data_IF_791991518289
#
_entry.id   IF_791991518289
#
_cell.length_a   1.000
_cell.length_b   1.000
_cell.length_c   1.000
_cell.angle_alpha   90.00
_cell.angle_beta   90.00
_cell.angle_gamma   90.00
#
_symmetry.space_group_name_H-M   'P 1'
#
loop_
_entity.id
_entity.type
_entity.pdbx_description
1 polymer ?
#
# COMPACT_ATOMS: atom_id res chain seq x y z
N UNK A 1 -0.63 7.21 -2.16
CA UNK A 1 -0.51 8.17 -0.67
C UNK A 1 0.45 8.63 -0.25
N UNK A 2 1.56 7.92 -0.05
CA UNK A 2 2.94 8.62 0.23
C UNK A 2 3.68 10.10 -0.23
N UNK A 3 2.83 10.20 -1.34
CA UNK A 3 3.58 10.96 -2.23
C UNK A 3 2.57 12.53 -1.57
N UNK A 4 1.05 12.40 -1.92
CA UNK A 4 0.04 13.12 -1.59
C UNK A 4 0.31 13.48 -0.38
N UNK A 5 1.14 12.68 0.98
CA UNK A 5 1.33 13.38 2.60
C UNK A 5 2.32 13.81 2.92
N UNK A 6 3.44 13.58 1.70
CA UNK A 6 4.57 14.33 1.72
C UNK A 6 4.67 15.69 1.10
N UNK A 7 3.76 15.80 -0.15
CA UNK A 7 3.51 17.40 -0.38
C UNK A 7 2.85 18.08 0.06
N UNK A 8 1.63 17.89 0.98
CA UNK A 8 0.70 18.65 1.36
C UNK A 8 1.45 19.05 2.86
N UNK A 9 0.97 20.25 2.80
CA UNK A 9 1.18 22.03 3.91
C UNK A 9 0.45 21.78 4.78
N UNK A 10 -0.45 21.39 4.21
CA UNK A 10 -1.70 21.88 5.61
C UNK A 10 -2.64 20.60 5.87
N UNK A 11 -3.42 20.19 5.20
CA UNK A 11 -4.76 19.20 5.09
C UNK A 11 -4.68 17.90 4.59
N UNK A 12 -4.18 17.12 5.17
CA UNK A 12 -4.23 15.89 3.61
C UNK A 12 -6.32 15.39 3.20
N UNK A 13 -6.46 15.54 2.54
CA UNK A 13 -7.88 15.74 2.03
C UNK A 13 -7.53 13.63 1.56
N UNK A 14 -8.42 13.44 2.01
CA UNK A 14 -8.59 11.29 1.34
C UNK A 14 -10.30 11.25 1.33
N UNK A 15 -10.52 10.71 -0.23
CA UNK A 15 -11.59 10.24 -0.23
C UNK A 15 -12.46 9.08 0.51
N UNK A 16 -13.58 9.04 0.97
CA UNK A 16 -14.51 8.16 1.33
C UNK A 16 -14.50 8.30 3.41
N UNK A 17 -14.38 7.59 3.82
CA UNK A 17 -14.56 7.91 5.19
C UNK A 17 -13.24 6.89 6.19
N UNK A 18 -12.86 6.45 5.05
CA UNK A 18 -11.68 5.24 5.86
C UNK A 18 -11.85 4.00 6.51
N UNK A 19 -13.15 3.70 6.19
CA UNK A 19 -13.67 2.37 7.04
C UNK A 19 -13.43 1.31 6.33
N UNK A 20 -13.25 1.35 4.75
CA UNK A 20 -12.91 0.41 4.03
C UNK A 20 -11.63 -0.23 4.08
N UNK A 21 -11.42 -1.61 4.08
CA UNK A 21 -10.80 -2.81 4.65
C UNK A 21 -9.88 -3.04 3.15
N UNK A 22 -8.57 -3.18 2.92
CA UNK A 22 -7.78 -3.84 2.39
C UNK A 22 -6.28 -4.43 2.48
N UNK A 23 -6.08 -5.59 1.72
CA UNK A 23 -5.28 -6.50 1.70
C UNK A 23 -4.00 -5.07 1.12
N UNK A 24 -2.61 -5.33 2.06
CA UNK A 24 -1.17 -4.96 1.23
C UNK A 24 -0.52 -5.26 1.61
N UNK A 25 0.52 -5.96 0.90
CA UNK A 25 1.48 -6.33 0.44
C UNK A 25 2.54 -5.61 0.60
N UNK A 26 3.96 -5.58 0.87
CA UNK A 26 5.25 -5.12 0.07
C UNK A 26 5.54 -5.29 -1.00
N UNK A 27 6.09 -4.63 -1.81
CA UNK A 27 6.62 -4.76 -2.90
C UNK A 27 7.93 -5.62 -3.19
N UNK A 28 8.69 -6.02 -2.41
CA UNK A 28 9.62 -6.90 -2.33
C UNK A 28 9.31 -8.61 -1.41
N UNK A 29 8.21 -8.34 -0.81
CA UNK A 29 7.57 -9.90 -0.75
C UNK A 29 6.26 -10.44 -2.15
N UNK A 30 6.10 -9.74 -2.94
CA UNK A 30 5.53 -9.79 -4.10
C UNK A 30 6.81 -10.18 -4.90
N UNK A 31 7.83 -9.81 -5.14
CA UNK A 31 8.80 -10.21 -5.44
C UNK A 31 9.30 -11.75 -5.10
N UNK A 32 9.66 -11.54 -4.07
CA UNK A 32 9.80 -13.03 -3.61
C UNK A 32 8.87 -13.93 -3.51
N UNK A 33 7.69 -13.73 -3.58
CA UNK A 33 6.55 -14.82 -3.98
C UNK A 33 6.56 -15.28 -5.11
N UNK A 34 6.87 -14.51 -6.18
CA UNK A 34 7.31 -14.44 -7.33
C UNK A 34 8.23 -15.88 -8.12
N UNK A 35 9.14 -15.52 -7.15
CA UNK A 35 10.66 -16.11 -7.55
C UNK A 35 9.87 -17.52 -6.66
N UNK A 36 9.53 -17.33 -5.58
CA UNK A 36 9.20 -18.82 -4.65
C UNK A 36 8.07 -19.74 -5.32
N UNK A 37 7.27 -18.53 -6.41
CA UNK A 37 6.37 -19.70 -7.18
C UNK A 37 7.48 -20.29 -8.17
N UNK A 38 7.91 -19.53 -8.85
CA UNK A 38 8.94 -20.47 -9.90
C UNK A 38 9.73 -21.81 -9.30
N UNK A 39 10.75 -21.60 -8.28
CA UNK A 39 11.42 -22.40 -7.80
C UNK A 39 10.72 -23.57 -7.21
N UNK A 40 9.58 -23.58 -5.98
CA UNK A 40 8.78 -24.48 -6.07
C UNK A 40 7.81 -25.09 -7.00
N UNK A 41 7.98 -24.84 -8.37
CA UNK A 41 7.34 -25.75 -9.33
C UNK A 41 6.00 -25.08 -9.19
N UNK A 42 5.11 -24.15 -8.84
CA UNK A 42 3.72 -23.82 -8.50
C UNK A 42 3.13 -23.50 -9.80
N UNK A 43 2.00 -24.30 -10.24
CA UNK A 43 1.93 -24.56 -11.54
C UNK A 43 0.12 -24.23 -11.44
N UNK A 44 0.12 -23.76 -10.61
CA UNK A 44 -1.63 -23.11 -10.28
C UNK A 44 -1.49 -22.10 -10.01
N UNK A 45 -2.75 -20.85 -9.89
CA UNK A 45 -2.65 -19.84 -9.51
C UNK A 45 -2.57 -19.67 -7.86
N UNK A 46 -1.59 -18.60 -7.21
CA UNK A 46 -1.77 -18.43 -6.24
C UNK A 46 -1.70 -16.88 -5.71
N UNK A 47 -2.33 -16.17 -4.40
CA UNK A 47 -2.62 -15.46 -4.04
C UNK A 47 -1.33 -14.49 -3.59
N UNK A 48 -1.04 -13.65 -3.77
CA UNK A 48 0.27 -12.89 -3.24
C UNK A 48 -0.18 -11.86 -2.24
N UNK A 49 -0.87 -11.54 -1.05
CA UNK A 49 -1.34 -10.46 -0.56
C UNK A 49 -0.74 -10.91 1.03
N UNK A 50 -1.18 -10.15 1.80
CA UNK A 50 -0.76 -10.04 3.38
C UNK A 50 -1.46 -11.28 4.49
N UNK A 51 -3.16 -11.50 3.73
CA UNK A 51 -4.23 -11.91 4.82
C UNK A 51 -4.65 -11.16 5.56
N UNK A 52 -4.05 -9.97 5.73
CA UNK A 52 -4.38 -9.18 6.77
C UNK A 52 -5.28 -7.69 6.49
N UNK A 53 -5.98 -7.69 7.22
CA UNK A 53 -7.52 -6.56 6.78
C UNK A 53 -6.91 -5.32 7.63
N UNK A 54 -6.55 -3.68 6.66
CA UNK A 54 -6.03 -2.61 7.11
C UNK A 54 -7.11 -2.01 6.88
N UNK A 55 -7.68 -0.51 7.77
CA UNK A 55 -8.47 0.48 7.40
C UNK A 55 -8.22 1.25 6.51
N UNK A 56 -8.53 1.98 5.70
CA UNK A 56 -7.71 3.20 4.90
C UNK A 56 -7.56 3.93 6.36
N UNK A 57 -8.09 4.06 7.13
CA UNK A 57 -8.33 5.20 8.05
C UNK A 57 -6.42 4.64 8.66
N UNK A 58 -6.28 3.57 8.93
CA UNK A 58 -4.99 3.13 9.50
C UNK A 58 -3.63 3.01 8.56
N UNK A 59 -3.94 2.84 7.52
CA UNK A 59 -3.00 2.99 6.70
C UNK A 59 -2.51 4.47 5.92
N UNK A 60 -3.31 5.42 6.52
CA UNK A 60 -3.77 6.83 6.15
C UNK A 60 -2.81 7.75 7.04
N UNK A 61 -3.00 7.36 8.85
CA UNK A 61 -2.42 7.54 9.57
C UNK A 61 -0.88 7.08 9.66
N UNK A 62 -0.78 5.62 9.46
CA UNK A 62 0.28 4.86 9.15
C UNK A 62 1.27 6.01 8.40
N UNK A 63 0.75 6.19 7.21
CA UNK A 63 1.48 7.19 6.25
C UNK A 63 2.37 8.70 6.58
N UNK A 64 1.04 9.46 7.21
CA UNK A 64 1.02 10.92 7.81
C UNK A 64 1.65 10.39 9.16
N UNK A 65 2.48 9.39 10.17
CA UNK A 65 3.49 9.20 11.02
C UNK A 65 4.94 8.98 10.17
N UNK A 66 5.01 8.13 9.03
CA UNK A 66 5.60 8.20 8.56
C UNK A 66 6.64 9.36 7.71
N UNK A 67 5.50 10.78 7.23
CA UNK A 67 6.17 11.19 6.69
C UNK A 67 6.88 12.15 7.27
N UNK A 68 7.19 12.23 8.85
CA UNK A 68 7.30 13.22 9.75
C UNK A 68 6.30 14.38 10.18
N UNK A 69 5.35 14.22 9.87
CA UNK A 69 4.13 15.73 9.93
C UNK A 69 2.58 15.53 10.80
N UNK A 70 3.08 16.51 11.49
CA UNK A 70 1.73 16.59 11.60
C UNK A 70 0.67 17.00 10.54
N UNK A 71 0.21 16.04 10.16
CA UNK A 71 -1.37 16.48 8.89
C UNK A 71 -2.57 16.23 9.44
N UNK A 72 -3.17 17.24 9.77
CA UNK A 72 -5.27 17.03 9.85
C UNK A 72 -5.64 16.16 8.68
N UNK A 73 -6.16 15.22 9.18
CA UNK A 73 -6.92 14.59 7.86
C UNK A 73 -8.12 14.93 8.36
N UNK A 74 -8.37 15.03 6.54
CA UNK A 74 -9.89 15.32 5.95
C UNK A 74 -10.30 14.80 5.50
N UNK A 75 -11.46 13.60 5.59
CA UNK A 75 -12.60 12.67 5.23
C UNK A 75 -13.49 13.62 3.96
N UNK A 76 -13.23 13.21 2.89
CA UNK A 76 -14.20 13.50 1.81
C UNK A 76 -15.51 12.37 1.86
N UNK A 77 -16.41 12.27 2.78
CA UNK A 77 -17.30 11.51 2.43
C UNK A 77 -18.15 11.56 1.57
N UNK A 78 -18.22 12.80 0.79
CA UNK A 78 -18.92 12.73 -0.79
C UNK A 78 -18.38 12.00 -1.61
N UNK A 79 -17.19 11.70 -1.33
CA UNK A 79 -16.41 11.24 -2.70
C UNK A 79 -16.57 9.45 -2.53
N UNK A 80 -16.31 8.53 -3.34
CA UNK A 80 -16.31 7.24 -3.76
C UNK A 80 -15.49 6.50 -2.29
N UNK A 81 -15.93 5.57 -1.96
CA UNK A 81 -14.75 4.44 -1.12
C UNK A 81 -14.89 3.15 -1.38
N UNK A 82 -15.36 3.16 -2.66
CA UNK A 82 -14.91 1.31 -3.27
C UNK A 82 -15.81 0.43 -2.47
N UNK A 83 -15.41 -0.87 -2.71
CA UNK A 83 -15.65 -2.25 -1.66
C UNK A 83 -15.53 -1.85 -0.03
N UNK A 84 -16.47 -2.07 0.80
CA UNK A 84 -16.18 -2.20 2.22
C UNK A 84 -14.92 -2.98 2.68
N UNK A 85 -14.29 -4.54 2.29
CA UNK A 85 -13.80 -5.12 1.87
C UNK A 85 -13.38 -5.89 0.92
N UNK A 86 -11.78 -5.84 0.94
CA UNK A 86 -11.51 -6.38 -0.13
C UNK A 86 -10.16 -7.17 0.16
N UNK A 87 -10.05 -8.80 0.37
CA UNK A 87 -8.90 -9.45 1.21
C UNK A 87 -8.93 -10.68 0.28
N UNK A 88 -7.20 -10.84 0.27
CA UNK A 88 -6.24 -11.98 -0.46
C UNK A 88 -6.97 -13.24 0.34
N UNK A 89 -7.18 -14.38 -0.05
CA UNK A 89 -7.40 -16.07 0.63
C UNK A 89 -5.91 -16.22 0.44
N UNK A 90 -4.99 -16.21 1.40
CA UNK A 90 -3.95 -16.71 1.17
C UNK A 90 -3.52 -17.88 1.62
N UNK A 91 -4.51 -18.84 1.65
CA UNK A 91 -4.87 -20.84 1.69
C UNK A 91 -3.91 -21.65 1.07
N UNK A 92 -3.92 -21.19 -0.05
CA UNK A 92 -2.69 -21.64 -1.12
C UNK A 92 -1.32 -21.54 -1.15
N UNK A 93 -1.15 -20.29 -0.84
CA UNK A 93 -0.10 -19.63 -0.93
C UNK A 93 0.81 -20.22 0.36
N UNK A 94 -0.01 -20.02 1.32
CA UNK A 94 0.81 -21.20 2.90
C UNK A 94 0.91 -22.20 2.87
N UNK A 95 0.01 -23.06 2.08
CA UNK A 95 0.25 -24.83 2.14
C UNK A 95 1.51 -25.13 1.55
N UNK A 96 1.95 -23.77 0.48
CA UNK A 96 3.55 -24.17 -0.31
C UNK A 96 4.70 -23.53 0.64
N UNK A 97 4.21 -23.25 1.77
CA UNK A 97 5.08 -22.20 2.70
C UNK A 97 5.47 -20.71 2.61
N UNK A 98 5.14 -20.14 1.82
CA UNK A 98 4.85 -18.89 1.26
C UNK A 98 4.67 -18.00 2.21
N UNK A 99 5.07 -16.82 3.35
CA UNK A 99 4.52 -15.98 4.11
C UNK A 99 5.21 -14.86 3.72
N UNK A 100 4.65 -13.63 4.48
CA UNK A 100 5.28 -12.29 4.26
C UNK A 100 6.76 -12.28 5.19
N UNK A 101 7.21 -11.46 4.38
CA UNK A 101 8.86 -11.22 5.41
C UNK A 101 8.62 -9.36 6.11
N UNK A 102 7.97 -8.62 5.71
CA UNK A 102 7.72 -7.04 5.41
C UNK A 102 6.00 -7.17 6.17
N UNK A 103 5.88 -6.03 7.18
CA UNK A 103 4.56 -6.01 8.11
C UNK A 103 4.58 -4.62 7.23
N UNK A 104 2.74 -4.08 7.51
CA UNK A 104 3.13 -2.73 6.73
C UNK A 104 3.30 -1.80 7.51
N UNK A 105 3.72 -1.46 8.46
CA UNK A 105 3.92 -0.15 9.34
C UNK A 105 5.34 0.04 8.49
N UNK A 106 6.26 -1.46 8.37
CA UNK A 106 7.64 -1.30 8.34
C UNK A 106 7.47 -0.85 6.47
N UNK A 107 6.60 -1.58 5.93
CA UNK A 107 6.43 -1.42 4.44
C UNK A 107 6.18 0.19 3.93
N UNK A 108 5.06 0.78 4.88
CA UNK A 108 4.91 1.80 4.20
C UNK A 108 6.27 3.08 4.95
N UNK A 109 6.58 2.78 5.77
CA UNK A 109 8.00 3.48 6.49
C UNK A 109 8.81 3.20 4.91
N UNK A 110 9.38 2.13 5.07
CA UNK A 110 10.16 1.82 3.46
C UNK A 110 10.00 2.56 2.15
N UNK A 111 8.87 2.53 1.78
CA UNK A 111 8.40 3.38 1.12
C UNK A 111 7.98 4.82 0.76
N UNK A 112 7.93 5.40 2.03
CA UNK A 112 7.63 7.37 2.95
C UNK A 112 9.46 7.43 2.64
N UNK A 113 9.81 6.64 2.96
CA UNK A 113 11.80 6.79 3.28
C UNK A 113 12.24 7.18 1.61
N UNK A 114 11.65 6.22 1.13
CA UNK A 114 12.58 6.02 -0.51
C UNK A 114 12.01 7.17 -1.29
N UNK A 115 10.73 7.12 -1.57
CA UNK A 115 9.84 8.94 -1.77
C UNK A 115 10.51 9.77 -1.71
N UNK A 116 11.00 10.09 -0.13
CA UNK A 116 11.44 11.31 -0.27
C UNK A 116 12.48 11.48 -0.33
N UNK A 117 13.36 10.66 -0.90
CA UNK A 117 15.16 10.28 -1.01
C UNK A 117 15.02 10.83 -2.50
N UNK A 118 13.91 10.00 -3.35
CA UNK A 118 13.78 9.87 -4.53
C UNK A 118 12.91 10.87 -5.27
N UNK A 119 12.72 12.07 -4.58
CA UNK A 119 11.63 12.72 -5.43
C UNK A 119 12.04 13.52 -6.54
N UNK A 120 13.24 13.89 -7.16
CA UNK A 120 14.03 14.48 -7.96
C UNK A 120 13.78 13.31 -9.48
N UNK A 121 14.07 12.02 -9.34
CA UNK A 121 13.75 10.75 -10.07
C UNK A 121 12.16 10.78 -10.86
N UNK A 122 10.79 11.03 -9.63
CA UNK A 122 9.85 10.62 -9.34
C UNK A 122 9.04 12.20 -10.64
N UNK A 123 9.69 12.92 -10.51
CA UNK A 123 9.38 13.90 -11.46
C UNK A 123 9.51 13.97 -13.06
N UNK A 124 10.83 13.00 -13.17
CA UNK A 124 10.88 13.04 -14.46
C UNK A 124 10.36 12.03 -15.37
N UNK A 125 9.57 11.28 -14.66
CA UNK A 125 8.60 9.78 -15.38
C UNK A 125 7.55 10.70 -15.77
N UNK A 126 7.21 10.28 -17.41
CA UNK A 126 5.74 10.36 -17.43
C UNK A 126 4.58 9.92 -16.63
N UNK A 127 3.89 11.00 -16.47
CA UNK A 127 2.51 10.71 -15.57
C UNK A 127 1.19 10.65 -16.69
N UNK A 128 0.71 9.24 -17.11
CA UNK A 128 -0.59 9.14 -18.05
C UNK A 128 -1.66 9.90 -17.15
N UNK A 129 -1.79 10.10 -16.03
CA UNK A 129 -2.90 10.80 -15.30
C UNK A 129 -3.06 11.87 -15.15
N UNK A 130 -1.83 12.88 -15.73
CA UNK A 130 -1.68 14.77 -15.83
C UNK A 130 -1.55 15.18 -17.46
N UNK A 131 -1.15 13.84 -17.97
CA UNK A 131 -1.27 14.32 -19.79
C UNK A 131 -2.14 14.28 -20.20
N UNK A 132 -3.11 14.89 -20.42
CA UNK A 132 -4.62 14.39 -21.33
C UNK A 132 -4.38 15.59 -22.27
#
# INVERSE_FOLDING_TARGET
>A
MCRKASETKNTLEVWGDGSAIRDFIHCDDVAKGMIFAVENKITEPINLGSGKGYSIKQVVEMVVKHCGKDLPIKWLTDKPSGDALRLFDMTRAKSYGFDISVDLDEGIKRTTDWFINNKGILDKRYNAFVHH
#
